data_IF_166597298355
#
_entry.id   IF_166597298355
#
_cell.length_a   1.000
_cell.length_b   1.000
_cell.length_c   1.000
_cell.angle_alpha   90.00
_cell.angle_beta   90.00
_cell.angle_gamma   90.00
#
_symmetry.space_group_name_H-M   'P 1'
#
loop_
_entity.id
_entity.type
_entity.pdbx_description
1 polymer ?
#
# COMPACT_ATOMS: atom_id res chain seq x y z
N UNK A 1 11.82 22.48 -12.46
CA UNK A 1 10.55 22.38 -13.06
C UNK A 1 10.21 20.95 -12.32
N UNK A 2 8.69 20.92 -11.73
CA UNK A 2 8.33 19.96 -10.65
C UNK A 2 7.69 18.55 -11.55
N UNK A 3 8.43 17.76 -11.40
CA UNK A 3 7.29 16.75 -12.26
C UNK A 3 7.65 15.60 -11.11
N UNK A 4 6.60 14.90 -11.82
CA UNK A 4 5.24 13.97 -10.90
C UNK A 4 6.24 12.58 -11.27
N UNK A 5 6.79 12.47 -12.41
CA UNK A 5 7.78 11.27 -12.57
C UNK A 5 8.70 10.73 -11.63
N UNK A 6 9.74 11.99 -11.06
CA UNK A 6 10.41 11.23 -9.92
C UNK A 6 10.34 10.56 -8.97
N UNK A 7 8.69 11.66 -8.17
CA UNK A 7 8.71 11.07 -6.82
C UNK A 7 7.89 10.14 -7.21
N UNK A 8 7.36 9.44 -7.92
CA UNK A 8 6.67 8.02 -8.80
C UNK A 8 7.66 6.78 -8.72
N UNK A 9 8.60 7.27 -9.37
CA UNK A 9 9.96 6.20 -9.22
C UNK A 9 10.97 6.04 -8.00
N UNK A 10 11.13 6.79 -7.61
CA UNK A 10 11.76 7.32 -6.38
C UNK A 10 10.82 5.82 -5.19
N UNK A 11 9.36 6.45 -5.18
CA UNK A 11 8.10 5.49 -4.23
C UNK A 11 8.30 4.11 -4.84
N UNK A 12 8.18 3.80 -5.74
CA UNK A 12 8.69 2.41 -6.27
C UNK A 12 10.28 2.12 -5.62
N UNK A 13 11.05 2.59 -6.05
CA UNK A 13 12.72 2.12 -5.05
C UNK A 13 13.03 2.22 -3.89
N UNK A 14 12.26 2.69 -3.38
CA UNK A 14 11.87 2.40 -1.65
C UNK A 14 10.88 1.25 -1.11
N UNK A 15 10.16 1.31 -1.78
CA UNK A 15 8.84 -0.14 -1.79
C UNK A 15 9.96 -1.15 -1.75
N UNK A 16 10.42 -1.56 -2.88
CA UNK A 16 11.41 -2.56 -3.36
C UNK A 16 12.70 -2.98 -2.39
N UNK A 17 13.08 -1.58 -1.73
CA UNK A 17 13.83 -2.10 -0.97
C UNK A 17 13.45 -2.00 0.84
N UNK A 18 12.35 -2.42 0.69
CA UNK A 18 11.63 -2.33 2.00
C UNK A 18 11.62 -1.28 2.79
N UNK A 19 12.15 -0.11 2.61
CA UNK A 19 12.11 1.25 2.99
C UNK A 19 10.84 1.77 3.00
N UNK A 20 9.74 1.58 3.79
CA UNK A 20 8.62 1.15 3.66
C UNK A 20 8.69 3.47 4.33
N UNK A 21 8.79 4.23 5.38
CA UNK A 21 9.08 5.16 5.96
C UNK A 21 9.44 6.36 4.92
N UNK A 22 10.55 6.10 3.69
CA UNK A 22 10.98 6.72 2.84
C UNK A 22 10.07 7.14 1.68
N UNK A 23 9.48 5.48 1.68
CA UNK A 23 8.48 5.46 0.29
C UNK A 23 7.01 6.59 0.75
N UNK A 24 7.05 6.46 2.24
CA UNK A 24 5.83 6.98 2.86
C UNK A 24 5.45 8.38 2.40
N UNK A 25 6.80 8.87 2.81
CA UNK A 25 7.27 10.68 2.66
C UNK A 25 7.05 10.98 1.50
N UNK A 26 8.21 10.51 0.59
CA UNK A 26 8.40 10.54 -0.51
C UNK A 26 6.80 10.65 -2.05
N UNK A 27 6.15 9.90 -0.94
CA UNK A 27 4.50 9.41 -1.72
C UNK A 27 3.51 10.66 -1.25
N UNK A 28 3.80 10.88 -0.06
CA UNK A 28 2.59 11.59 0.51
C UNK A 28 3.29 13.25 0.01
N UNK A 29 4.62 13.25 -0.08
CA UNK A 29 5.07 14.77 -1.33
C UNK A 29 4.92 14.73 -2.45
N UNK A 30 5.19 13.85 -3.20
CA UNK A 30 4.09 13.68 -4.80
C UNK A 30 3.10 13.80 -4.26
N UNK A 31 2.04 13.16 -3.92
CA UNK A 31 0.27 13.30 -3.56
C UNK A 31 0.46 14.27 -3.48
N UNK A 32 0.51 15.68 -2.38
CA UNK A 32 0.33 16.69 -2.55
C UNK A 32 0.58 17.52 -3.17
N UNK A 33 1.83 17.22 -3.93
CA UNK A 33 2.44 18.47 -4.87
C UNK A 33 1.21 17.80 -6.76
N UNK A 34 1.29 16.80 -6.70
CA UNK A 34 0.77 16.05 -8.21
C UNK A 34 -0.20 14.88 -7.98
N UNK A 35 -1.49 15.05 -7.39
CA UNK A 35 -2.28 13.83 -7.11
C UNK A 35 -2.35 12.89 -8.25
N UNK A 36 -2.15 11.84 -7.38
CA UNK A 36 -2.44 10.59 -8.61
C UNK A 36 -2.42 9.44 -7.80
N UNK A 37 -3.38 8.50 -8.69
CA UNK A 37 -3.73 7.12 -7.61
C UNK A 37 -1.97 6.74 -7.76
N UNK A 38 -1.41 6.50 -8.07
CA UNK A 38 -0.05 5.94 -7.96
C UNK A 38 0.86 6.22 -6.51
N UNK A 39 0.29 7.38 -6.19
CA UNK A 39 0.75 7.30 -4.69
C UNK A 39 0.15 7.17 -3.71
N UNK A 40 -1.23 7.01 -3.66
CA UNK A 40 -2.43 6.29 -2.91
C UNK A 40 -1.89 5.08 -2.50
N UNK A 41 -1.48 4.38 -3.87
CA UNK A 41 -0.95 2.83 -3.86
C UNK A 41 0.01 2.57 -3.16
N UNK A 42 1.65 3.98 -3.15
CA UNK A 42 2.48 3.57 -2.29
C UNK A 42 2.28 3.37 -1.27
N UNK A 43 1.41 4.81 -0.83
CA UNK A 43 0.75 4.97 0.26
C UNK A 43 0.23 3.89 1.06
N UNK A 44 -0.71 3.13 0.46
CA UNK A 44 -1.25 2.25 1.15
C UNK A 44 -0.49 0.83 1.31
N UNK A 45 0.68 0.62 0.56
CA UNK A 45 1.56 -0.73 0.80
C UNK A 45 2.96 0.16 1.77
N UNK A 46 3.21 1.15 2.14
CA UNK A 46 4.27 1.44 2.72
C UNK A 46 3.23 1.44 4.47
N UNK A 47 2.34 2.05 4.33
CA UNK A 47 1.24 2.02 5.68
C UNK A 47 0.94 0.49 5.91
N UNK A 48 0.95 -0.49 5.14
CA UNK A 48 0.72 -1.76 5.42
C UNK A 48 1.89 -2.39 5.98
N UNK A 49 2.69 -1.91 5.66
CA UNK A 49 4.28 -3.16 5.54
C UNK A 49 5.15 -1.96 7.19
N UNK A 50 4.92 -0.75 7.02
CA UNK A 50 5.46 0.04 8.51
C UNK A 50 5.15 -0.40 10.22
N UNK A 51 6.38 -1.25 10.48
CA UNK A 51 6.28 -0.88 11.81
C UNK A 51 5.74 -0.01 12.85
N UNK A 52 4.59 -0.36 13.69
CA UNK A 52 5.03 1.37 14.18
C UNK A 52 6.24 1.40 15.09
N UNK A 53 6.64 2.62 15.25
CA UNK A 53 7.37 3.20 16.52
C UNK A 53 6.72 2.65 17.81
N UNK A 54 8.09 2.06 18.08
CA UNK A 54 8.29 1.60 19.89
C UNK A 54 7.71 2.57 20.82
N UNK A 55 7.40 3.73 20.14
CA UNK A 55 7.44 4.78 21.30
C UNK A 55 6.65 4.95 22.56
N UNK A 56 6.08 4.11 22.62
CA UNK A 56 4.50 3.94 24.44
C UNK A 56 4.69 2.22 24.57
N UNK A 57 5.06 1.64 25.35
CA UNK A 57 4.83 0.67 26.59
C UNK A 57 3.48 0.79 27.48
N UNK A 58 3.26 1.80 27.39
CA UNK A 58 1.62 2.13 27.89
C UNK A 58 0.14 1.42 27.48
N UNK A 59 0.43 0.86 25.85
CA UNK A 59 0.17 -0.63 25.55
C UNK A 59 -1.78 -0.34 25.09
N UNK A 60 -2.13 0.70 25.62
CA UNK A 60 -3.69 0.53 25.15
C UNK A 60 -3.40 1.68 23.91
N UNK A 61 -2.80 2.38 23.43
CA UNK A 61 -3.50 3.52 22.53
C UNK A 61 -2.14 3.23 21.12
N UNK A 62 -1.58 2.23 21.59
CA UNK A 62 -0.71 1.18 20.37
C UNK A 62 -1.97 0.21 19.22
N UNK A 63 -2.96 0.12 19.62
CA UNK A 63 -4.07 -0.84 18.78
C UNK A 63 -4.77 0.03 18.16
N UNK A 64 -5.55 1.55 18.58
CA UNK A 64 -6.32 1.75 17.75
C UNK A 64 -5.65 2.79 16.96
N UNK A 65 -4.31 3.45 17.65
CA UNK A 65 -3.37 3.96 16.16
C UNK A 65 -2.99 2.94 15.11
N UNK A 66 -2.66 1.80 15.22
CA UNK A 66 -2.68 0.74 14.37
C UNK A 66 -3.69 0.42 13.47
N UNK A 67 -5.09 0.46 14.38
CA UNK A 67 -6.42 0.39 13.22
C UNK A 67 -6.66 1.29 12.30
N UNK A 68 -6.13 2.86 12.82
CA UNK A 68 -6.11 3.95 12.21
C UNK A 68 -4.87 3.32 10.99
N UNK A 69 -3.79 2.92 11.17
CA UNK A 69 -3.10 3.26 9.94
C UNK A 69 -3.46 2.26 9.14
N UNK A 70 -3.87 0.91 9.36
CA UNK A 70 -4.44 -0.25 8.24
C UNK A 70 -5.41 0.52 7.78
N UNK A 71 -6.71 0.98 8.51
CA UNK A 71 -7.89 1.67 7.62
C UNK A 71 -7.23 2.60 6.72
N UNK A 72 -6.25 3.68 6.75
CA UNK A 72 -5.42 4.11 6.13
C UNK A 72 -4.91 3.88 4.95
N UNK A 73 -4.24 2.91 4.86
CA UNK A 73 -3.56 1.89 4.15
C UNK A 73 -4.70 1.03 3.12
N UNK A 74 -5.52 0.78 3.38
CA UNK A 74 -6.46 0.08 2.59
C UNK A 74 -7.58 1.18 1.93
N UNK A 75 -7.61 2.38 2.59
CA UNK A 75 -8.15 3.17 1.79
C UNK A 75 -7.16 3.99 0.47
N UNK A 76 -6.14 4.16 0.98
CA UNK A 76 -5.22 4.27 -0.50
C UNK A 76 -5.47 3.13 -1.37
N UNK A 77 -5.13 2.13 -1.11
CA UNK A 77 -4.97 1.00 -2.08
C UNK A 77 -6.82 0.98 -2.62
N UNK A 78 -7.89 0.99 -2.21
CA UNK A 78 -9.32 1.00 -2.65
C UNK A 78 -9.26 2.75 -3.79
N UNK A 79 -8.48 3.69 -3.22
CA UNK A 79 -8.78 4.33 -4.16
C UNK A 79 -7.73 4.68 -5.10
N UNK A 80 -6.56 3.72 -5.18
CA UNK A 80 -6.01 3.55 -6.19
C UNK A 80 -6.21 2.74 -7.25
N UNK A 81 -7.13 1.66 -6.91
CA UNK A 81 -8.27 0.70 -7.60
C UNK A 81 -9.27 1.33 -7.91
N UNK A 82 -10.23 2.18 -7.64
CA UNK A 82 -10.64 2.59 -8.23
C UNK A 82 -10.51 3.94 -9.26
N UNK A 83 -9.38 4.19 -9.15
CA UNK A 83 -9.28 5.25 -10.50
C UNK A 83 -9.32 4.85 -11.63
N UNK A 84 -9.85 6.17 -12.71
CA UNK A 84 -9.86 5.96 -13.65
C UNK A 84 -8.52 5.44 -14.49
N UNK A 85 -7.43 5.69 -14.46
CA UNK A 85 -6.38 5.16 -14.65
C UNK A 85 -6.41 3.57 -14.61
N UNK A 86 -6.23 2.98 -13.57
CA UNK A 86 -6.38 1.74 -13.12
C UNK A 86 -7.69 0.80 -14.20
N UNK A 87 -8.87 1.76 -13.90
CA UNK A 87 -10.19 1.09 -14.55
C UNK A 87 -10.00 1.22 -16.24
N UNK A 88 -9.30 2.11 -16.94
CA UNK A 88 -9.48 2.64 -18.38
C UNK A 88 -8.02 1.37 -19.39
N UNK A 89 -6.76 1.69 -18.20
CA UNK A 89 -5.73 0.08 -19.04
C UNK A 89 -6.28 -1.19 -18.81
N UNK A 90 -7.84 -1.20 -18.13
CA UNK A 90 -7.93 -2.54 -18.33
C UNK A 90 -9.09 -2.53 -19.65
N UNK A 91 -9.47 -1.63 -20.10
CA UNK A 91 -10.45 -1.66 -21.02
C UNK A 91 -9.61 -1.73 -22.99
N UNK A 92 -8.03 -1.32 -21.80
CA UNK A 92 -7.44 -1.04 -23.51
C UNK A 92 -6.42 -2.80 -24.09
N UNK A 93 -6.47 -3.25 -22.93
CA UNK A 93 -5.61 -4.57 -22.49
C UNK A 93 -6.22 -5.65 -23.11
N UNK A 94 -7.08 -5.87 -23.67
CA UNK A 94 -8.66 -6.64 -23.91
C UNK A 94 -8.58 -8.22 -24.58
N UNK A 95 -7.26 -8.79 -24.93
CA UNK A 95 -6.95 -9.65 -25.17
C UNK A 95 -6.19 -10.93 -24.65
N UNK A 96 -5.48 -10.21 -23.00
CA UNK A 96 -4.86 -11.11 -22.09
C UNK A 96 -4.91 -10.61 -20.54
N UNK A 97 -6.54 -10.63 -20.12
CA UNK A 97 -7.03 -10.98 -18.92
C UNK A 97 -5.83 -10.71 -17.34
N UNK A 98 -4.75 -10.32 -17.11
CA UNK A 98 -4.13 -10.43 -15.71
C UNK A 98 -4.64 -8.91 -15.45
N UNK A 99 -5.19 -8.63 -14.06
CA UNK A 99 -5.64 -7.43 -13.34
C UNK A 99 -4.47 -6.69 -13.39
N UNK A 100 -4.03 -5.24 -13.54
CA UNK A 100 -2.93 -4.99 -13.11
C UNK A 100 -2.29 -4.67 -11.83
N UNK A 101 -3.46 -5.22 -10.92
CA UNK A 101 -2.88 -5.83 -9.38
C UNK A 101 -2.11 -7.54 -9.42
N UNK A 102 -0.96 -7.49 -8.49
CA UNK A 102 -0.48 -8.60 -8.07
C UNK A 102 -1.33 -9.31 -7.21
N UNK A 103 -1.20 -10.47 -7.08
CA UNK A 103 -1.98 -11.23 -6.33
C UNK A 103 -1.27 -11.25 -5.09
N UNK A 104 -0.24 -10.21 -4.87
CA UNK A 104 0.29 -9.91 -3.84
C UNK A 104 -1.19 -8.73 -3.48
N UNK A 105 -1.21 -7.55 -3.95
CA UNK A 105 -2.13 -6.62 -3.88
C UNK A 105 -3.34 -6.90 -3.06
N UNK A 106 -4.13 -8.60 -3.88
CA UNK A 106 -5.20 -8.79 -3.22
C UNK A 106 -5.16 -9.58 -1.87
N UNK A 107 -3.59 -10.12 -1.61
CA UNK A 107 -3.56 -10.70 -0.22
C UNK A 107 -3.41 -9.83 0.97
N UNK A 108 -2.69 -8.98 0.47
CA UNK A 108 -2.57 -7.63 1.56
C UNK A 108 -3.89 -6.91 1.87
N UNK A 109 -4.83 -6.22 1.02
CA UNK A 109 -6.18 -5.84 1.19
C UNK A 109 -6.95 -6.92 2.04
N UNK A 110 -6.90 -8.21 1.54
CA UNK A 110 -7.36 -9.11 2.72
C UNK A 110 -7.19 -9.23 3.94
N UNK A 111 -5.45 -9.31 3.97
CA UNK A 111 -4.79 -8.84 5.23
C UNK A 111 -5.23 -7.81 6.20
N UNK A 112 -5.16 -6.78 5.44
CA UNK A 112 -5.39 -5.30 6.32
C UNK A 112 -7.47 -5.36 6.79
N UNK A 113 -8.17 -6.49 5.78
CA UNK A 113 -10.02 -6.18 6.23
C UNK A 113 -9.67 -7.20 7.32
N UNK A 114 -9.25 -8.31 7.22
CA UNK A 114 -9.14 -9.21 8.54
C UNK A 114 -8.41 -8.61 9.99
N UNK A 115 -7.76 -7.82 10.00
CA UNK A 115 -6.95 -6.88 10.53
C UNK A 115 -7.87 -6.02 11.23
N UNK A 116 -8.53 -5.07 10.36
CA UNK A 116 -9.57 -4.24 10.84
C UNK A 116 -10.68 -5.10 11.25
N UNK A 117 -11.34 -6.52 11.38
CA UNK A 117 -11.89 -6.68 11.62
C UNK A 117 -11.86 -7.31 13.21
N UNK A 118 -10.83 -8.29 13.16
CA UNK A 118 -10.34 -8.66 14.69
C UNK A 118 -10.15 -7.37 15.80
N UNK A 119 -9.36 -6.25 15.22
CA UNK A 119 -9.40 -5.25 16.08
C UNK A 119 -10.68 -4.80 16.33
N UNK A 120 -11.80 -4.78 16.17
CA UNK A 120 -13.64 -4.23 16.57
C UNK A 120 -13.56 -5.69 17.42
N UNK A 121 -13.46 -7.07 17.33
CA UNK A 121 -14.07 -8.36 17.89
C UNK A 121 -13.61 -8.30 18.74
N UNK A 122 -12.08 -7.67 19.78
CA UNK A 122 -11.44 -7.40 21.11
C UNK A 122 -11.03 -8.82 21.18
N UNK A 123 -11.39 -10.09 21.02
CA UNK A 123 -11.29 -11.74 21.69
C UNK A 123 -10.37 -12.66 21.04
N UNK A 124 -9.53 -12.51 19.95
CA UNK A 124 -8.30 -13.91 19.39
C UNK A 124 -7.07 -12.97 19.22
N UNK A 125 -6.19 -12.28 19.95
CA UNK A 125 -4.79 -11.85 19.91
C UNK A 125 -3.87 -12.71 18.93
N UNK A 126 -4.56 -13.98 19.09
CA UNK A 126 -3.32 -15.18 18.75
C UNK A 126 -3.40 -15.33 17.35
N UNK A 127 -4.54 -15.17 16.59
CA UNK A 127 -4.14 -15.28 15.13
C UNK A 127 -3.53 -14.52 13.77
N UNK A 128 -3.12 -13.51 14.41
CA UNK A 128 -2.87 -12.77 14.34
C UNK A 128 -1.19 -12.32 14.09
N UNK A 129 -0.52 -13.41 13.50
CA UNK A 129 1.14 -13.46 13.09
C UNK A 129 0.61 -13.15 11.57
N UNK A 130 2.12 -12.27 11.46
CA UNK A 130 2.45 -12.10 10.12
C UNK A 130 2.13 -11.06 9.28
N UNK A 131 2.39 -9.87 8.73
CA UNK A 131 1.85 -8.81 7.66
C UNK A 131 2.45 -9.74 6.25
N UNK A 132 2.08 -10.20 4.94
CA UNK A 132 2.19 -11.24 3.93
C UNK A 132 3.32 -10.44 4.10
N UNK A 133 5.13 -10.77 3.92
CA UNK A 133 5.63 -10.18 3.64
C UNK A 133 6.24 -10.52 2.34
N UNK A 134 6.35 -9.46 1.94
CA UNK A 134 7.21 -8.58 0.12
C UNK A 134 8.56 -10.26 0.13
N UNK A 135 8.28 -10.87 0.51
CA UNK A 135 9.68 -12.32 0.27
C UNK A 135 10.15 -11.76 -1.21
N UNK A 136 11.13 -10.97 -1.53
CA UNK A 136 11.87 -10.98 -2.48
C UNK A 136 11.24 -10.91 -3.59
N UNK A 137 9.56 -10.59 -3.84
CA UNK A 137 8.82 -10.20 -4.94
C UNK A 137 8.61 -8.83 -5.29
N UNK A 138 9.24 -8.33 -6.38
CA UNK A 138 9.22 -6.98 -7.15
C UNK A 138 7.74 -6.57 -6.56
N UNK A 139 7.67 -5.73 -5.45
CA UNK A 139 6.32 -4.41 -5.88
C UNK A 139 6.08 -3.36 -6.95
N UNK A 140 5.15 -3.71 -7.00
CA UNK A 140 5.03 -3.29 -8.49
C UNK A 140 3.30 -3.64 -9.17
N UNK A 141 2.77 -2.49 -9.07
CA UNK A 141 1.89 -2.56 -10.37
C UNK A 141 2.10 -2.81 -11.72
N UNK A 142 2.19 -4.29 -12.11
CA UNK A 142 2.89 -4.36 -13.35
C UNK A 142 2.34 -3.74 -14.63
N UNK A 143 1.28 -2.88 -14.36
CA UNK A 143 1.14 -1.98 -14.98
C UNK A 143 2.29 -0.84 -15.50
N UNK A 144 2.96 -0.63 -14.87
CA UNK A 144 4.41 0.68 -14.96
C UNK A 144 5.47 -0.37 -15.15
N UNK A 145 5.73 -1.79 -15.43
CA UNK A 145 7.31 -2.09 -15.45
C UNK A 145 6.94 -1.44 -16.95
N UNK A 146 7.87 -0.25 -17.33
CA UNK A 146 8.54 -0.07 -18.43
C UNK A 146 9.74 -1.10 -18.28
N UNK A 147 9.58 -2.14 -19.31
CA UNK A 147 10.20 -2.73 -19.86
C UNK A 147 11.15 -2.59 -20.25
N UNK A 148 12.29 -1.86 -19.53
CA UNK A 148 13.74 -1.73 -19.70
C UNK A 148 13.84 -2.06 -20.78
#
# INVERSE_FOLDING_TARGET
>A
PDFKAPYVYLGVCHLNQSEFREALEISEAGNARHPSPQFHYHIGVALANLEPEEEDPAGADSLEARAEQWQRALDGLRKARASAEAQGRWRERKEACKSPWLAYDDRLVDWLELRLDVGRSASSASELQGVPRIGGQAVGWTAFSFRV
#
